data_IF_286375139973
#
_entry.id   IF_286375139973
#
_cell.length_a   1.000
_cell.length_b   1.000
_cell.length_c   1.000
_cell.angle_alpha   90.00
_cell.angle_beta   90.00
_cell.angle_gamma   90.00
#
_symmetry.space_group_name_H-M   'P 1'
#
loop_
_entity.id
_entity.type
_entity.pdbx_description
1 polymer ?
#
# COMPACT_ATOMS: atom_id res chain seq x y z
N UNK A 1 11.85 9.85 -17.46
CA UNK A 1 11.14 10.70 -16.87
C UNK A 1 9.86 11.46 -17.42
N UNK A 2 9.56 12.62 -18.70
CA UNK A 2 8.42 12.86 -18.77
C UNK A 2 7.18 11.54 -19.19
N UNK A 3 7.43 10.40 -19.66
CA UNK A 3 6.33 9.46 -19.63
C UNK A 3 5.80 8.74 -18.28
N UNK A 4 7.20 8.86 -17.51
CA UNK A 4 6.49 8.45 -16.03
C UNK A 4 6.16 9.34 -15.35
N UNK A 5 6.19 10.86 -15.54
CA UNK A 5 5.22 11.89 -15.38
C UNK A 5 3.67 12.19 -15.84
N UNK A 6 4.18 11.40 -16.75
CA UNK A 6 2.14 11.36 -17.68
C UNK A 6 2.22 12.48 -18.69
N UNK A 7 2.90 13.60 -18.73
CA UNK A 7 2.83 14.57 -19.42
C UNK A 7 2.10 14.50 -21.13
N UNK A 8 2.41 13.67 -21.87
CA UNK A 8 2.34 13.17 -23.21
C UNK A 8 1.16 11.95 -23.02
N UNK A 9 0.80 11.53 -21.66
CA UNK A 9 -0.31 10.35 -22.15
C UNK A 9 -1.91 10.63 -22.49
N UNK A 10 -2.23 10.11 -22.99
CA UNK A 10 -4.17 10.47 -23.52
C UNK A 10 -4.36 9.60 -22.80
N UNK A 11 -5.35 9.44 -21.79
CA UNK A 11 -6.26 8.45 -21.11
C UNK A 11 -7.11 7.80 -21.84
N UNK A 12 -7.19 6.53 -22.01
CA UNK A 12 -8.10 5.63 -22.57
C UNK A 12 -9.03 4.77 -21.34
N UNK A 13 -10.05 5.48 -21.05
CA UNK A 13 -11.10 4.94 -20.24
C UNK A 13 -11.51 3.56 -20.63
N UNK A 14 -11.25 2.75 -19.77
CA UNK A 14 -11.73 1.20 -19.59
C UNK A 14 -12.19 0.78 -18.57
N UNK A 15 -13.27 -0.10 -18.63
CA UNK A 15 -13.87 -0.44 -17.45
C UNK A 15 -14.75 0.37 -16.41
N UNK A 16 -14.81 1.67 -16.68
CA UNK A 16 -15.32 2.63 -15.19
C UNK A 16 -16.47 2.67 -15.31
N UNK A 17 -17.19 2.24 -16.33
CA UNK A 17 -18.76 2.01 -16.46
C UNK A 17 -19.69 1.60 -15.44
N UNK A 18 -19.18 0.39 -14.95
CA UNK A 18 -20.09 -0.15 -14.46
C UNK A 18 -19.45 -0.39 -12.87
N UNK A 19 -19.26 0.58 -12.41
CA UNK A 19 -18.93 0.79 -11.02
C UNK A 19 -20.15 1.30 -9.74
N UNK A 20 -19.70 0.77 -8.82
CA UNK A 20 -20.83 1.33 -7.24
C UNK A 20 -20.04 1.68 -6.40
N UNK A 21 -20.40 3.31 -6.20
CA UNK A 21 -19.50 4.00 -5.04
C UNK A 21 -19.97 3.41 -3.56
N UNK A 22 -19.00 2.94 -2.56
CA UNK A 22 -19.23 2.94 -1.21
C UNK A 22 -18.48 4.39 -0.54
N UNK A 23 -19.82 5.50 -0.15
CA UNK A 23 -19.01 6.14 0.41
C UNK A 23 -18.98 6.70 2.14
N UNK A 24 -19.10 5.28 2.74
CA UNK A 24 -19.14 5.69 4.11
C UNK A 24 -17.23 5.16 4.52
N UNK A 25 -16.57 4.93 3.17
CA UNK A 25 -15.33 4.10 4.03
C UNK A 25 -14.26 5.71 2.54
N UNK A 26 -13.27 6.42 3.41
CA UNK A 26 -12.63 7.11 2.95
C UNK A 26 -11.50 6.95 3.18
N UNK A 27 -10.58 7.42 2.53
CA UNK A 27 -8.97 8.02 2.58
C UNK A 27 -8.05 6.58 2.99
N UNK A 28 -8.81 5.25 2.62
CA UNK A 28 -8.04 3.78 2.96
C UNK A 28 -6.93 3.76 1.83
N UNK A 29 -5.95 3.87 2.06
CA UNK A 29 -4.43 4.06 1.32
C UNK A 29 -4.15 2.34 0.76
N UNK A 30 -5.00 1.31 1.78
CA UNK A 30 -3.91 0.07 1.60
C UNK A 30 -5.69 -1.15 1.91
N UNK A 31 -5.78 -2.17 0.93
CA UNK A 31 -6.79 -2.99 0.77
C UNK A 31 -6.24 -4.19 0.90
N UNK A 32 -6.84 -5.35 1.58
CA UNK A 32 -6.41 -6.75 1.78
C UNK A 32 -7.61 -7.51 1.71
N UNK A 33 -7.78 -8.43 0.87
CA UNK A 33 -9.10 -9.09 0.53
C UNK A 33 -8.54 -10.82 1.01
N UNK A 34 -9.57 -11.20 1.88
CA UNK A 34 -9.34 -13.04 2.47
C UNK A 34 -10.79 -13.49 1.26
N UNK A 35 -10.08 -14.55 1.43
CA UNK A 35 -10.46 -15.67 0.13
C UNK A 35 -12.16 -15.58 0.76
N UNK A 36 -12.69 -15.23 2.16
CA UNK A 36 -13.80 -15.55 2.51
C UNK A 36 -14.84 -14.18 1.89
N UNK A 37 -14.19 -13.04 1.35
CA UNK A 37 -14.57 -11.85 0.79
C UNK A 37 -14.60 -10.88 1.98
N UNK A 38 -14.44 -11.03 3.42
CA UNK A 38 -13.99 -10.28 3.82
C UNK A 38 -13.22 -9.41 3.72
N UNK A 39 -12.77 -8.10 3.35
CA UNK A 39 -11.95 -7.11 3.34
C UNK A 39 -11.46 -6.31 4.72
N UNK A 40 -10.42 -6.21 4.66
CA UNK A 40 -9.42 -5.05 5.86
C UNK A 40 -8.95 -4.02 5.16
N UNK A 41 -9.24 -2.88 5.65
CA UNK A 41 -9.28 -1.54 5.22
C UNK A 41 -7.86 -0.89 6.01
N UNK A 42 -7.23 0.01 5.81
CA UNK A 42 -6.31 0.85 6.71
C UNK A 42 -6.62 2.24 6.25
N UNK A 43 -7.65 2.78 6.93
CA UNK A 43 -7.87 3.91 6.84
C UNK A 43 -7.75 5.37 7.87
N UNK A 44 -7.90 6.50 7.13
CA UNK A 44 -7.75 7.64 7.94
C UNK A 44 -8.52 7.96 8.70
N UNK A 45 -8.59 8.81 9.65
CA UNK A 45 -10.08 9.64 10.28
C UNK A 45 -10.45 10.60 9.28
N UNK A 46 -9.87 11.44 8.79
CA UNK A 46 -10.20 12.37 7.52
C UNK A 46 -9.64 12.42 6.60
N UNK A 47 -9.70 13.00 5.65
CA UNK A 47 -9.15 13.18 4.22
C UNK A 47 -7.56 14.08 4.11
N UNK A 48 -8.62 15.18 4.93
CA UNK A 48 -7.45 16.36 5.47
C UNK A 48 -6.33 15.76 6.57
N UNK A 49 -6.95 14.72 7.02
CA UNK A 49 -5.55 14.44 7.98
C UNK A 49 -4.41 14.05 7.35
N UNK A 50 -4.77 13.32 6.02
CA UNK A 50 -3.51 13.04 5.26
C UNK A 50 -2.01 14.01 4.41
N UNK A 51 -3.14 16.07 4.52
CA UNK A 51 -2.58 16.63 4.06
C UNK A 51 -1.32 17.17 5.41
N UNK A 52 -1.92 17.25 6.71
CA UNK A 52 -1.21 17.53 7.84
C UNK A 52 -0.09 16.71 8.21
N UNK A 53 -0.55 15.05 7.75
CA UNK A 53 0.32 13.78 8.44
C UNK A 53 0.45 12.69 7.76
N UNK A 54 1.22 12.82 6.71
CA UNK A 54 1.33 11.52 5.86
C UNK A 54 2.86 11.49 5.73
N UNK A 55 3.77 11.11 6.12
CA UNK A 55 5.31 11.00 5.55
C UNK A 55 5.87 10.66 4.59
N UNK A 56 5.45 9.84 3.85
CA UNK A 56 5.21 9.96 2.07
C UNK A 56 5.16 10.76 1.12
N UNK A 57 4.66 11.87 1.81
CA UNK A 57 4.18 13.19 1.05
C UNK A 57 4.82 14.04 1.65
N UNK A 58 6.04 14.30 2.50
CA UNK A 58 6.41 14.76 3.52
C UNK A 58 5.38 15.89 4.25
N UNK A 59 4.01 15.55 4.47
CA UNK A 59 3.51 15.87 5.87
C UNK A 59 3.73 15.68 6.75
N UNK A 60 4.71 16.61 8.02
CA UNK A 60 4.86 15.85 8.91
C UNK A 60 4.40 17.10 10.22
N UNK A 61 2.93 17.72 9.86
CA UNK A 61 2.67 18.57 11.28
C UNK A 61 2.30 17.56 12.46
N UNK A 62 3.17 17.55 13.60
CA UNK A 62 3.20 16.47 14.38
C UNK A 62 1.91 16.72 15.39
N UNK A 63 1.75 18.28 15.70
CA UNK A 63 0.87 19.04 16.19
C UNK A 63 -0.30 18.93 16.32
N UNK A 64 -0.58 19.03 14.67
CA UNK A 64 -1.82 19.07 14.11
C UNK A 64 -2.52 17.37 14.21
N UNK A 65 -1.96 16.41 13.94
CA UNK A 65 -2.18 15.04 13.75
C UNK A 65 -2.47 14.48 15.55
N UNK A 66 -1.89 15.23 16.45
CA UNK A 66 -1.84 15.25 17.57
C UNK A 66 -3.24 15.76 18.00
N UNK A 67 -3.39 16.55 17.64
CA UNK A 67 -4.94 17.22 18.14
C UNK A 67 -5.97 17.09 17.24
N UNK A 68 -5.64 15.96 16.26
CA UNK A 68 -7.43 15.42 15.54
C UNK A 68 -8.15 14.83 16.24
N UNK A 69 -9.74 15.02 15.71
CA UNK A 69 -10.34 14.80 16.68
C UNK A 69 -11.17 13.31 16.07
N UNK A 70 -10.38 12.77 15.13
CA UNK A 70 -10.59 11.56 14.57
C UNK A 70 -9.44 10.88 14.29
N UNK A 71 -9.32 9.69 15.15
CA UNK A 71 -7.96 9.00 14.52
C UNK A 71 -8.04 8.19 13.15
N UNK A 72 -7.03 7.73 12.83
CA UNK A 72 -6.95 6.39 12.20
C UNK A 72 -7.67 5.17 12.50
N UNK A 73 -7.92 4.51 11.53
CA UNK A 73 -8.35 3.29 11.78
C UNK A 73 -8.67 2.25 10.79
N UNK A 74 -8.53 0.82 11.86
CA UNK A 74 -8.79 -0.43 11.08
C UNK A 74 -10.60 -0.48 10.53
N UNK A 75 -10.88 -1.47 9.16
CA UNK A 75 -11.81 -1.28 9.16
C UNK A 75 -12.36 -2.60 8.37
N UNK A 76 -13.43 -3.67 8.66
CA UNK A 76 -13.93 -4.67 7.19
C UNK A 76 -15.11 -3.91 6.46
N UNK A 77 -14.86 -4.54 5.03
CA UNK A 77 -15.93 -4.36 4.45
C UNK A 77 -16.38 -5.83 3.66
N UNK A 78 -17.74 -6.33 4.46
CA UNK A 78 -17.93 -8.18 4.04
C UNK A 78 -18.41 -7.39 2.80
N UNK A 79 -17.91 -8.34 1.44
CA UNK A 79 -18.49 -8.19 0.22
C UNK A 79 -19.87 -8.52 -0.01
N UNK A 80 -20.14 -9.61 0.51
CA UNK A 80 -21.20 -10.44 0.58
C UNK A 80 -22.94 -9.89 0.84
N UNK A 81 -22.20 -9.57 1.97
CA UNK A 81 -23.54 -8.52 2.84
C UNK A 81 -23.27 -7.00 2.83
N UNK A 82 -22.53 -6.19 2.27
CA UNK A 82 -21.93 -5.19 2.41
C UNK A 82 -21.79 -4.50 3.74
N UNK A 83 -21.30 -5.08 4.64
CA UNK A 83 -21.31 -4.61 6.09
C UNK A 83 -20.25 -4.00 6.12
N UNK A 84 -19.94 -2.84 6.91
CA UNK A 84 -18.91 -1.98 7.26
C UNK A 84 -18.84 -2.28 9.04
N UNK A 85 -17.48 -2.56 9.42
CA UNK A 85 -17.34 -2.54 10.77
C UNK A 85 -15.85 -2.17 11.14
N UNK A 86 -16.03 -0.92 11.92
CA UNK A 86 -14.35 -0.54 12.65
C UNK A 86 -14.18 -0.97 13.63
N UNK A 87 -13.07 -1.63 13.36
CA UNK A 87 -12.32 -2.88 14.56
C UNK A 87 -11.73 -2.22 15.88
N UNK A 88 -12.21 -2.29 16.55
CA UNK A 88 -11.68 -1.99 18.25
C UNK A 88 -10.53 -2.63 18.45
N UNK A 89 -9.66 -1.44 18.35
CA UNK A 89 -7.75 -1.89 18.57
C UNK A 89 -7.81 -1.99 20.24
N UNK A 90 -7.12 -3.37 20.70
CA UNK A 90 -7.06 -3.78 22.13
C UNK A 90 -5.88 -3.91 22.24
N UNK A 91 -5.06 -3.40 23.26
CA UNK A 91 -3.06 -3.76 23.98
C UNK A 91 -2.68 -2.76 23.28
N UNK A 92 -2.74 -2.44 22.32
CA UNK A 92 -1.85 -0.38 21.96
C UNK A 92 -2.14 0.57 22.99
N UNK A 93 -0.92 0.70 23.87
CA UNK A 93 -0.99 1.85 24.59
C UNK A 93 0.18 2.89 24.62
N UNK A 94 0.22 3.34 22.64
CA UNK A 94 0.78 4.08 22.65
C UNK A 94 0.19 5.32 22.16
N UNK A 95 0.18 6.80 23.55
CA UNK A 95 -0.20 7.34 23.27
C UNK A 95 -0.88 8.41 21.84
N UNK A 96 0.21 8.25 21.09
CA UNK A 96 0.23 8.68 19.81
C UNK A 96 -0.62 7.98 18.78
N UNK A 97 -1.23 7.14 19.10
CA UNK A 97 -2.43 6.19 18.73
C UNK A 97 -1.87 5.34 17.21
N UNK A 98 -2.66 5.55 16.17
CA UNK A 98 -2.61 4.62 15.04
C UNK A 98 -2.62 5.56 13.79
N UNK A 99 -1.48 5.83 12.66
CA UNK A 99 -1.38 6.35 11.77
C UNK A 99 -1.03 5.60 10.67
N UNK A 100 -1.94 4.92 9.74
CA UNK A 100 -2.20 4.14 9.08
C UNK A 100 -1.84 4.34 7.40
N UNK A 101 -0.67 3.60 7.31
CA UNK A 101 -0.38 3.81 5.43
C UNK A 101 -0.43 2.12 5.02
N UNK A 102 0.39 1.30 4.62
CA UNK A 102 0.58 0.08 4.31
C UNK A 102 0.52 -0.62 5.29
N UNK A 103 -0.51 -2.03 4.76
CA UNK A 103 -1.19 -3.16 5.72
C UNK A 103 -0.86 -4.55 4.80
N UNK A 104 -0.69 -5.95 5.63
CA UNK A 104 -0.87 -6.89 4.90
C UNK A 104 -1.96 -7.79 6.34
N UNK A 105 -2.20 -8.88 5.15
CA UNK A 105 -3.62 -9.46 6.31
C UNK A 105 -3.25 -11.39 6.28
N UNK A 106 -3.01 -11.57 6.81
CA UNK A 106 -2.42 -13.02 6.70
C UNK A 106 -2.72 -14.33 7.74
N UNK A 107 -3.47 -15.41 7.13
CA UNK A 107 -4.18 -16.30 8.17
C UNK A 107 -2.73 -16.93 8.48
N UNK A 108 -3.37 -17.06 9.91
CA UNK A 108 -2.22 -18.15 10.66
C UNK A 108 -1.77 -19.23 10.40
N UNK A 109 -0.03 -20.24 10.34
CA UNK A 109 0.65 -21.29 9.84
C UNK A 109 -0.28 -22.33 10.02
N UNK A 110 -0.79 -22.13 11.30
CA UNK A 110 -1.44 -23.25 12.15
C UNK A 110 -3.51 -23.37 11.97
N UNK A 111 -3.82 -22.12 12.05
CA UNK A 111 -5.28 -21.61 12.91
C UNK A 111 -5.67 -21.04 11.54
N UNK A 112 -6.06 -21.49 10.35
CA UNK A 112 -6.22 -20.40 9.54
C UNK A 112 -7.58 -19.27 9.45
N UNK A 113 -8.09 -19.67 10.85
CA UNK A 113 -8.94 -18.62 11.06
C UNK A 113 -8.50 -17.53 12.03
N UNK A 114 -7.65 -17.86 13.07
CA UNK A 114 -6.80 -16.84 13.41
C UNK A 114 -5.76 -15.81 12.28
N UNK A 115 -5.62 -14.83 12.44
CA UNK A 115 -5.02 -13.74 11.57
C UNK A 115 -3.97 -13.04 11.81
N UNK A 116 -2.79 -12.83 11.41
CA UNK A 116 -1.93 -11.86 11.56
C UNK A 116 -2.06 -10.47 10.78
N UNK A 117 -2.12 -9.41 11.32
CA UNK A 117 -1.77 -8.01 10.87
C UNK A 117 -0.56 -7.41 11.01
N UNK A 118 -0.25 -7.18 10.25
CA UNK A 118 1.09 -6.67 10.07
C UNK A 118 1.11 -4.71 8.91
N UNK A 119 1.35 -3.90 10.46
CA UNK A 119 0.79 -2.56 9.95
C UNK A 119 1.66 -1.12 9.89
N UNK A 120 1.45 -0.61 8.85
CA UNK A 120 2.33 0.41 9.05
C UNK A 120 2.10 1.14 10.04
N UNK A 121 2.90 1.88 10.89
CA UNK A 121 2.00 2.91 11.68
C UNK A 121 3.11 4.58 12.00
N UNK A 122 2.85 5.33 11.04
CA UNK A 122 3.68 6.71 11.34
C UNK A 122 3.93 7.31 12.55
N UNK A 123 4.35 7.24 13.33
CA UNK A 123 3.85 7.79 14.70
C UNK A 123 4.54 9.59 15.16
N UNK A 124 3.93 10.00 14.79
CA UNK A 124 3.85 11.50 15.08
C UNK A 124 5.19 11.67 16.16
N UNK A 125 6.32 12.48 16.62
CA UNK A 125 7.15 13.55 17.23
C UNK A 125 7.23 14.74 17.21
N UNK A 126 7.26 15.35 18.21
CA UNK A 126 7.61 17.29 18.16
C UNK A 126 8.30 17.89 17.22
N UNK A 127 9.31 16.98 17.00
CA UNK A 127 10.15 17.25 15.95
C UNK A 127 10.26 16.52 14.63
N UNK A 128 9.53 16.24 14.11
CA UNK A 128 9.08 15.27 13.03
C UNK A 128 9.73 16.22 11.91
N UNK A 129 9.43 17.56 11.21
CA UNK A 129 9.60 18.37 10.45
C UNK A 129 11.38 18.24 10.25
N UNK A 130 11.98 17.88 11.33
CA UNK A 130 13.64 17.61 11.15
C UNK A 130 14.13 16.46 11.43
N UNK A 131 13.24 15.77 12.23
CA UNK A 131 13.33 13.73 11.97
C UNK A 131 12.49 13.17 11.31
N UNK A 132 11.74 13.54 10.67
CA UNK A 132 10.20 12.70 10.21
C UNK A 132 9.65 11.60 11.38
N UNK A 133 8.63 11.27 10.86
CA UNK A 133 7.71 10.25 11.27
C UNK A 133 9.05 9.39 12.27
N UNK A 134 8.77 8.60 13.85
CA UNK A 134 9.04 6.76 14.27
C UNK A 134 7.99 6.11 13.69
N UNK A 135 8.65 6.10 12.34
CA UNK A 135 7.30 4.69 11.53
C UNK A 135 7.98 3.63 12.23
N UNK A 136 6.84 2.89 12.56
CA UNK A 136 7.35 1.42 12.92
C UNK A 136 5.98 0.38 12.27
N UNK A 137 6.51 -0.80 12.38
CA UNK A 137 5.43 -2.26 11.87
C UNK A 137 4.58 -2.79 13.31
N UNK A 138 3.39 -2.01 13.66
CA UNK A 138 2.57 -2.64 14.37
C UNK A 138 2.31 -4.14 13.95
N UNK A 139 1.95 -5.28 14.92
CA UNK A 139 1.97 -6.70 14.46
C UNK A 139 -0.08 -6.78 15.40
N UNK A 140 -0.30 -7.05 15.06
CA UNK A 140 -1.79 -7.48 15.67
C UNK A 140 -2.29 -9.09 15.24
N UNK A 141 -2.58 -9.52 16.30
CA UNK A 141 -3.72 -10.37 15.98
C UNK A 141 -5.84 -10.76 16.32
N UNK A 142 -5.99 -11.51 15.02
CA UNK A 142 -8.03 -11.28 15.36
C UNK A 142 -7.99 -12.71 14.51
N UNK A 143 -9.17 -12.75 14.70
CA UNK A 143 -10.47 -14.06 14.40
C UNK A 143 -11.18 -13.76 12.90
N UNK A 144 -10.87 -14.42 11.86
CA UNK A 144 -11.91 -14.16 10.91
C UNK A 144 -13.23 -13.85 11.08
N UNK A 145 -13.99 -12.49 10.98
CA UNK A 145 -15.23 -12.10 11.23
C UNK A 145 -14.84 -11.00 12.59
N UNK A 146 -14.08 -11.39 13.54
CA UNK A 146 -14.31 -10.40 14.66
C UNK A 146 -14.54 -8.93 14.59
N UNK A 147 -15.09 -7.85 15.15
CA UNK A 147 -14.65 -6.59 15.04
C UNK A 147 -13.91 -5.92 16.09
N UNK A 148 -12.76 -6.92 16.42
CA UNK A 148 -11.21 -6.15 17.12
C UNK A 148 -10.11 -6.78 16.36
N UNK A 149 -8.99 -6.19 16.87
CA UNK A 149 -7.77 -6.91 16.38
C UNK A 149 -6.88 -6.21 17.77
N UNK A 150 -6.45 -7.44 18.28
CA UNK A 150 -5.36 -7.43 19.53
C UNK A 150 -4.04 -6.85 19.22
N UNK A 151 -3.50 -6.12 19.96
CA UNK A 151 -2.29 -5.33 19.55
C UNK A 151 -1.14 -6.68 20.09
N UNK A 152 0.00 -7.31 19.53
CA UNK A 152 1.18 -8.16 19.87
C UNK A 152 2.20 -7.49 20.21
N UNK A 153 2.78 -6.96 19.28
CA UNK A 153 3.90 -6.19 19.44
C UNK A 153 4.40 -4.78 18.43
N UNK A 154 5.12 -4.18 18.72
CA UNK A 154 5.60 -2.48 17.76
C UNK A 154 7.03 -3.27 17.30
N UNK A 155 7.36 -3.41 15.86
CA UNK A 155 8.49 -3.83 15.85
C UNK A 155 9.45 -2.45 15.01
N UNK A 156 10.57 -1.90 15.40
CA UNK A 156 11.17 -0.86 14.81
C UNK A 156 12.75 -0.95 14.90
N UNK A 157 12.88 -0.96 13.69
CA UNK A 157 14.52 -0.74 13.74
C UNK A 157 15.20 0.89 12.42
N UNK A 158 15.67 1.87 13.19
CA UNK A 158 15.96 2.97 12.17
C UNK A 158 16.91 2.93 11.50
N UNK A 159 17.99 1.85 11.10
CA UNK A 159 19.08 1.20 10.45
C UNK A 159 17.94 0.38 8.89
N UNK A 160 16.87 -0.41 9.09
CA UNK A 160 16.25 -0.90 7.71
C UNK A 160 14.60 -0.61 7.79
N UNK A 161 14.42 0.66 9.02
CA UNK A 161 13.13 0.86 8.71
C UNK A 161 12.79 2.48 8.75
N UNK A 162 13.37 2.80 7.64
CA UNK A 162 13.56 4.46 7.56
C UNK A 162 12.25 5.05 7.16
N UNK A 163 11.36 4.47 5.73
CA UNK A 163 10.46 5.26 5.82
C UNK A 163 9.40 3.85 4.58
N UNK A 164 8.86 2.93 6.07
CA UNK A 164 8.23 2.15 5.42
C UNK A 164 7.00 2.09 4.90
N UNK A 165 6.65 1.43 3.60
CA UNK A 165 5.65 1.71 2.77
C UNK A 165 4.60 0.91 2.77
N UNK A 166 4.75 -0.19 2.32
CA UNK A 166 3.86 -1.45 2.44
C UNK A 166 4.93 -2.79 3.22
N UNK A 167 4.18 -3.41 2.98
CA UNK A 167 4.20 -4.87 4.31
C UNK A 167 3.93 -6.25 3.67
N UNK A 168 4.82 -7.13 2.96
CA UNK A 168 4.01 -8.61 3.24
C UNK A 168 4.54 -9.81 4.39
N UNK A 169 3.36 -9.89 5.27
CA UNK A 169 3.76 -10.64 6.51
C UNK A 169 3.71 -12.36 6.40
N UNK A 170 4.21 -13.11 7.05
CA UNK A 170 4.65 -14.27 7.28
C UNK A 170 3.06 -14.86 8.05
N UNK A 171 2.53 -15.91 7.77
CA UNK A 171 1.89 -16.64 8.84
C UNK A 171 2.10 -17.09 10.02
N UNK A 172 3.42 -17.08 10.51
CA UNK A 172 3.96 -17.14 11.74
C UNK A 172 3.70 -15.90 12.60
N UNK A 173 3.35 -14.83 12.27
CA UNK A 173 3.67 -13.36 13.21
C UNK A 173 4.49 -12.83 13.60
N UNK A 174 5.63 -13.20 12.75
CA UNK A 174 7.37 -13.12 13.41
C UNK A 174 7.89 -12.52 12.32
N UNK A 175 7.74 -12.64 10.92
CA UNK A 175 8.89 -12.37 10.15
C UNK A 175 8.15 -11.55 9.13
N UNK A 176 8.50 -10.44 8.24
CA UNK A 176 8.22 -9.94 6.97
C UNK A 176 9.00 -9.12 6.57
N UNK A 177 8.36 -9.13 5.23
CA UNK A 177 9.38 -7.79 4.08
C UNK A 177 8.40 -6.55 4.03
N UNK A 178 9.24 -5.62 3.97
CA UNK A 178 8.64 -4.05 3.90
C UNK A 178 9.43 -3.45 3.26
N UNK A 179 8.59 -2.28 1.85
CA UNK A 179 9.55 -1.19 1.26
C UNK A 179 9.60 -0.10 2.03
N UNK A 180 10.68 0.48 1.66
CA UNK A 180 10.91 2.13 2.05
C UNK A 180 10.93 2.58 1.00
N UNK A 181 9.95 3.61 1.30
CA UNK A 181 9.71 4.27 -0.26
C UNK A 181 10.61 5.84 -0.57
N UNK A 182 11.55 5.91 0.27
CA UNK A 182 12.14 7.36 0.46
C UNK A 182 13.51 6.72 1.09
N UNK A 183 15.18 7.01 0.39
CA UNK A 183 16.32 6.62 1.03
C UNK A 183 16.46 7.50 2.59
N UNK A 184 15.35 8.87 2.83
CA UNK A 184 15.67 9.11 3.88
C UNK A 184 14.58 9.99 4.57
N UNK A 185 14.43 10.21 5.36
CA UNK A 185 13.13 10.64 6.23
C UNK A 185 12.64 11.87 5.87
N UNK A 186 13.02 13.29 6.20
CA UNK A 186 13.30 14.59 5.74
C UNK A 186 14.00 14.72 4.64
N UNK A 187 14.42 16.48 4.61
CA UNK A 187 15.46 17.54 3.93
C UNK A 187 15.58 17.28 2.85
N UNK A 188 16.75 17.98 2.12
CA UNK A 188 16.95 18.50 0.60
C UNK A 188 17.21 16.43 0.00
N UNK A 189 18.29 16.04 1.03
CA UNK A 189 18.48 14.70 0.11
C UNK A 189 17.44 13.89 -0.31
N UNK A 190 16.63 13.55 0.46
CA UNK A 190 14.82 13.02 -0.43
C UNK A 190 14.36 13.75 -1.67
N UNK A 191 14.47 15.03 -1.78
CA UNK A 191 13.96 15.83 -3.09
C UNK A 191 14.90 15.61 -3.89
N UNK A 192 16.39 16.18 -3.77
CA UNK A 192 17.52 15.69 -4.61
C UNK A 192 17.46 14.08 -4.99
N UNK A 193 16.93 12.85 -4.62
CA UNK A 193 16.89 11.37 -4.65
C UNK A 193 15.28 11.65 -6.16
N UNK A 194 14.78 12.42 -5.26
CA UNK A 194 12.98 12.83 -6.44
C UNK A 194 13.29 13.22 -7.62
N UNK A 195 14.22 14.49 -7.52
CA UNK A 195 14.66 15.52 -8.79
C UNK A 195 15.43 14.43 -10.01
N UNK A 196 16.48 13.33 -9.02
CA UNK A 196 17.34 13.06 -10.24
C UNK A 196 17.18 11.75 -10.34
N UNK A 197 15.99 11.22 -9.76
CA UNK A 197 15.53 10.06 -10.14
C UNK A 197 16.67 8.98 -9.43
N UNK A 198 17.00 9.11 -8.95
CA UNK A 198 18.25 8.57 -7.74
C UNK A 198 17.45 6.31 -7.69
N UNK A 199 17.84 5.67 -7.54
CA UNK A 199 18.16 4.71 -6.67
C UNK A 199 18.51 4.33 -5.14
N UNK A 200 17.58 4.78 -4.22
CA UNK A 200 17.75 5.15 -2.78
C UNK A 200 16.62 4.37 -2.02
N UNK A 201 15.66 4.15 -2.48
CA UNK A 201 14.57 3.02 -1.86
C UNK A 201 15.27 1.68 -1.64
N UNK A 202 14.44 0.99 -1.09
CA UNK A 202 14.97 -0.32 -0.72
C UNK A 202 14.01 -1.14 0.06
N UNK A 203 14.20 -2.64 -0.34
CA UNK A 203 13.39 -3.52 0.42
C UNK A 203 13.85 -3.95 2.33
N UNK A 204 13.38 -3.78 2.91
CA UNK A 204 13.65 -4.59 4.72
C UNK A 204 13.22 -6.05 4.98
N UNK A 205 13.95 -6.45 5.69
CA UNK A 205 13.50 -7.58 6.29
C UNK A 205 13.46 -7.74 7.99
N UNK A 206 12.20 -7.59 8.61
CA UNK A 206 12.71 -8.14 10.51
C UNK A 206 11.84 -9.46 10.45
N UNK A 207 12.93 -9.88 11.51
CA UNK A 207 11.67 -11.18 12.27
C UNK A 207 12.28 -10.23 13.66
N UNK A 208 11.05 -10.73 14.57
CA UNK A 208 10.67 -10.05 15.70
C UNK A 208 11.51 -10.48 16.65
N UNK A 209 12.45 -11.39 16.60
CA UNK A 209 13.40 -11.82 17.49
C UNK A 209 14.90 -11.60 17.23
N UNK A 210 14.96 -12.45 15.98
CA UNK A 210 16.35 -11.65 15.11
C UNK A 210 17.06 -10.64 14.35
N UNK A 211 15.90 -9.41 14.81
CA UNK A 211 16.01 -8.38 14.46
C UNK A 211 15.63 -7.99 12.69
N UNK A 212 16.48 -6.57 12.45
CA UNK A 212 15.81 -6.05 11.29
C UNK A 212 17.28 -5.70 10.29
N UNK A 213 16.69 -6.25 8.89
CA UNK A 213 18.12 -5.74 8.15
C UNK A 213 17.58 -5.02 6.58
N UNK A 214 18.39 -4.58 5.89
CA UNK A 214 18.20 -4.23 4.46
C UNK A 214 17.87 -5.40 4.05
N UNK A 215 17.45 -5.61 3.21
CA UNK A 215 16.90 -6.92 1.89
C UNK A 215 17.66 -6.75 0.61
N UNK A 216 17.18 -5.92 -0.06
CA UNK A 216 17.00 -5.54 -0.99
C UNK A 216 18.73 -4.65 -1.53
N UNK A 217 18.92 -4.77 -2.84
CA UNK A 217 19.72 -3.56 -3.57
C UNK A 217 18.47 -2.49 -3.36
N UNK A 218 19.59 -1.60 -3.50
CA UNK A 218 18.50 0.25 -3.80
C UNK A 218 17.74 0.33 -5.34
N UNK A 219 16.59 0.19 -5.37
CA UNK A 219 15.64 0.29 -6.14
C UNK A 219 15.17 1.85 -6.44
N UNK A 220 14.31 2.09 -7.34
CA UNK A 220 13.67 3.13 -8.06
C UNK A 220 12.11 3.21 -7.39
N UNK A 221 12.03 4.13 -6.10
CA UNK A 221 10.87 4.37 -5.66
C UNK A 221 9.75 3.23 -5.41
N UNK A 222 10.62 2.53 -4.19
CA UNK A 222 9.59 1.53 -3.92
C UNK A 222 8.71 1.79 -3.27
N UNK A 223 7.46 1.18 -3.92
CA UNK A 223 6.18 1.14 -2.95
C UNK A 223 5.65 0.00 -2.72
N UNK A 224 4.57 -0.27 -3.22
CA UNK A 224 3.89 -1.78 -3.43
C UNK A 224 4.37 -3.10 -2.83
N UNK A 225 4.25 -3.68 -2.23
CA UNK A 225 4.72 -5.08 -2.39
C UNK A 225 4.12 -6.44 -2.16
N UNK A 226 4.46 -7.52 -2.52
CA UNK A 226 3.30 -8.63 -2.90
C UNK A 226 4.20 -9.51 -3.01
N UNK A 227 3.46 -10.64 -2.54
CA UNK A 227 4.29 -12.27 -2.30
C UNK A 227 3.22 -13.40 -3.15
N UNK A 228 4.25 -13.56 -4.34
CA UNK A 228 3.83 -14.52 -5.58
C UNK A 228 3.53 -16.09 -5.24
N UNK A 229 3.00 -16.38 -5.71
CA UNK A 229 2.24 -18.02 -4.98
C UNK A 229 3.85 -18.98 -4.94
N UNK A 230 4.94 -18.50 -5.90
CA UNK A 230 5.78 -19.30 -5.93
C UNK A 230 6.99 -18.93 -5.15
N UNK A 231 6.73 -18.21 -4.20
CA UNK A 231 7.14 -17.33 -2.76
C UNK A 231 8.00 -15.93 -3.51
N UNK A 232 8.27 -15.64 -4.91
CA UNK A 232 8.87 -14.58 -5.45
C UNK A 232 8.13 -13.58 -4.64
N UNK A 233 9.19 -12.27 -3.96
CA UNK A 233 8.39 -10.96 -3.46
C UNK A 233 8.77 -9.97 -4.55
N UNK A 234 7.61 -9.48 -4.98
CA UNK A 234 7.33 -8.64 -6.03
C UNK A 234 7.52 -7.23 -5.70
N UNK A 235 7.83 -6.27 -6.07
CA UNK A 235 8.31 -4.49 -5.58
C UNK A 235 7.73 -3.98 -6.64
N UNK A 236 6.95 -2.61 -6.61
CA UNK A 236 6.44 -1.58 -7.54
C UNK A 236 6.99 -0.39 -6.84
N UNK A 237 6.83 0.28 -8.51
CA UNK A 237 7.72 1.46 -8.30
C UNK A 237 6.80 2.56 -8.36
N UNK A 238 6.80 3.58 -7.26
CA UNK A 238 5.31 5.15 -8.18
C UNK A 238 6.37 5.74 -8.19
N UNK A 239 7.69 5.93 -8.73
CA UNK A 239 8.42 6.84 -9.48
C UNK A 239 8.58 6.00 -11.44
N UNK A 240 9.01 4.86 -11.26
CA UNK A 240 9.04 4.41 -12.53
C UNK A 240 7.98 2.98 -13.62
N UNK A 241 7.75 3.07 -14.17
CA UNK A 241 7.02 2.29 -14.87
C UNK A 241 7.80 1.22 -15.13
N UNK A 242 8.00 0.30 -13.32
CA UNK A 242 8.68 -0.96 -13.55
C UNK A 242 8.30 -1.68 -12.36
N UNK A 243 7.57 -3.05 -11.99
CA UNK A 243 7.76 -3.98 -11.46
C UNK A 243 8.73 -4.53 -11.04
N UNK A 244 9.37 -4.91 -10.10
CA UNK A 244 10.67 -5.51 -9.72
C UNK A 244 10.38 -7.19 -9.34
N UNK A 245 10.87 -8.42 -9.71
CA UNK A 245 10.43 -9.70 -9.14
C UNK A 245 12.32 -10.44 -8.57
N UNK A 246 11.88 -10.58 -7.34
CA UNK A 246 13.07 -10.87 -6.25
C UNK A 246 12.92 -12.26 -5.46
N UNK A 247 13.92 -13.18 -5.40
CA UNK A 247 13.49 -14.53 -4.85
C UNK A 247 14.42 -14.26 -3.60
N UNK A 248 13.30 -14.83 -2.22
CA UNK A 248 14.41 -14.86 -1.29
C UNK A 248 15.07 -15.90 -0.99
N UNK A 249 16.27 -15.30 -0.57
CA UNK A 249 17.43 -16.26 -0.72
C UNK A 249 17.51 -17.22 1.38
N UNK A 250 18.04 -17.83 1.62
CA UNK A 250 18.13 -18.55 3.18
C UNK A 250 18.41 -17.74 4.39
N UNK A 251 18.65 -16.40 4.15
CA UNK A 251 19.03 -15.65 5.08
C UNK A 251 17.94 -14.47 4.90
N UNK A 252 17.06 -14.70 4.14
CA UNK A 252 15.65 -13.61 3.80
C UNK A 252 16.63 -12.44 3.07
N UNK A 253 17.00 -12.39 2.33
CA UNK A 253 17.91 -11.25 1.47
C UNK A 253 16.98 -11.57 0.16
N UNK A 254 17.15 -10.31 -0.66
CA UNK A 254 16.48 -10.64 -2.06
C UNK A 254 16.96 -10.38 -3.25
N UNK A 255 17.48 -11.68 -3.77
CA UNK A 255 18.20 -11.76 -5.24
C UNK A 255 17.09 -11.15 -6.11
N UNK A 256 17.53 -10.18 -6.75
CA UNK A 256 16.42 -10.16 -7.88
C UNK A 256 16.93 -10.44 -9.41
N UNK A 257 15.37 -11.14 -10.11
CA UNK A 257 15.61 -11.98 -10.61
C UNK A 257 15.19 -11.49 -12.45
N UNK A 258 14.32 -10.28 -12.33
CA UNK A 258 13.86 -9.38 -13.48
C UNK A 258 12.86 -8.28 -12.91
N UNK A 259 12.84 -7.50 -14.13
CA UNK A 259 12.34 -6.53 -14.07
C UNK A 259 11.19 -6.38 -15.17
N UNK A 260 10.17 -5.82 -15.15
CA UNK A 260 8.63 -6.06 -15.62
C UNK A 260 8.55 -4.57 -15.78
N UNK A 261 8.55 -3.86 -17.58
CA UNK A 261 8.23 -2.36 -17.55
C UNK A 261 6.77 -2.76 -17.97
N UNK A 262 5.83 -1.81 -16.97
CA UNK A 262 4.79 -1.47 -16.64
C UNK A 262 3.76 -0.78 -17.19
N UNK A 263 4.88 0.40 -18.01
CA UNK A 263 4.37 1.82 -18.34
C UNK A 263 4.02 2.91 -17.62
N UNK A 264 3.77 2.54 -16.59
CA UNK A 264 2.97 3.15 -15.26
C UNK A 264 3.54 3.31 -13.99
N UNK A 265 3.90 4.29 -13.63
CA UNK A 265 4.35 3.84 -11.78
C UNK A 265 3.36 3.64 -11.32
N UNK A 266 3.51 2.28 -10.22
CA UNK A 266 2.96 1.63 -9.46
C UNK A 266 2.69 2.13 -7.87
N UNK A 267 1.31 2.16 -7.82
CA UNK A 267 1.56 2.28 -5.75
C UNK A 267 0.98 0.66 -5.52
N UNK A 268 0.22 0.42 -4.55
CA UNK A 268 -0.04 -0.99 -4.05
C UNK A 268 -0.22 -2.14 -4.77
N UNK A 269 0.02 -3.07 -4.52
CA UNK A 269 -0.03 -4.41 -4.93
C UNK A 269 -0.55 -5.49 -4.49
N UNK A 270 -1.52 -6.16 -4.76
CA UNK A 270 -2.73 -7.42 -4.24
C UNK A 270 -2.45 -8.57 -5.07
N UNK A 271 -2.31 -9.84 -4.26
CA UNK A 271 -2.53 -11.24 -4.92
C UNK A 271 -3.95 -11.22 -5.32
N UNK A 272 -3.98 -12.02 -6.38
CA UNK A 272 -5.52 -11.90 -7.12
C UNK A 272 -5.42 -14.12 -7.13
N UNK A 273 -6.80 -14.60 -6.68
CA UNK A 273 -6.73 -15.82 -6.54
C UNK A 273 -6.62 -16.69 -7.58
N UNK A 274 -6.37 -16.10 -8.94
CA UNK A 274 -5.29 -16.52 -10.06
C UNK A 274 -4.18 -16.96 -10.20
N UNK A 275 -3.21 -16.35 -8.79
CA UNK A 275 -1.82 -15.97 -9.36
C UNK A 275 -1.77 -14.84 -9.54
N UNK A 276 -2.05 -13.68 -10.12
CA UNK A 276 -2.00 -12.57 -10.53
C UNK A 276 -2.05 -11.78 -9.90
N UNK A 277 -0.77 -10.45 -10.43
CA UNK A 277 -0.91 -9.75 -8.87
C UNK A 277 -1.55 -7.90 -9.75
N UNK A 278 -2.58 -7.55 -8.86
CA UNK A 278 -3.44 -6.30 -9.17
C UNK A 278 -2.49 -5.53 -8.59
N UNK A 279 -2.10 -4.14 -9.36
CA UNK A 279 -1.34 -2.87 -9.57
C UNK A 279 -2.20 -1.87 -9.29
N UNK A 280 -2.30 -1.05 -8.37
CA UNK A 280 -2.93 0.64 -8.55
C UNK A 280 -1.88 0.97 -9.42
N UNK A 281 -2.10 2.05 -10.19
CA UNK A 281 -1.18 2.60 -11.46
C UNK A 281 -1.44 4.12 -11.78
N UNK A 282 -0.56 5.53 -11.49
CA UNK A 282 -0.78 6.10 -11.80
C UNK A 282 -0.52 6.76 -13.40
N UNK A 283 -1.51 7.10 -13.86
CA UNK A 283 -1.25 7.21 -15.26
C UNK A 283 -1.13 8.86 -15.89
N UNK A 284 -1.06 9.79 -15.04
CA UNK A 284 -0.38 11.32 -14.80
C UNK A 284 -0.02 11.66 -13.37
N UNK A 285 1.31 11.33 -12.93
CA UNK A 285 2.26 11.64 -11.48
C UNK A 285 2.06 12.89 -11.36
N UNK A 286 2.30 13.96 -12.69
CA UNK A 286 2.07 15.40 -11.94
C UNK A 286 0.87 15.55 -11.58
N UNK A 287 -0.67 15.09 -11.84
CA UNK A 287 -1.91 15.42 -11.62
C UNK A 287 -1.94 15.00 -10.02
N UNK A 288 -1.56 13.68 -9.79
CA UNK A 288 -1.59 13.11 -8.34
C UNK A 288 -0.49 13.97 -7.34
N UNK A 289 0.41 14.63 -8.11
CA UNK A 289 1.01 15.53 -7.27
C UNK A 289 0.55 16.34 -6.76
N UNK A 290 -0.31 17.23 -8.29
CA UNK A 290 -1.07 18.32 -7.78
C UNK A 290 -1.65 18.01 -6.87
N UNK A 291 -2.63 17.11 -6.75
CA UNK A 291 -3.75 16.80 -6.05
C UNK A 291 -3.30 16.29 -4.31
N UNK A 292 -2.34 15.90 -4.28
CA UNK A 292 -1.63 16.35 -2.65
C UNK A 292 -1.63 17.59 -2.27
N UNK A 293 -1.61 18.66 -2.99
CA UNK A 293 -1.68 20.38 -2.43
C UNK A 293 -3.00 20.76 -2.81
N UNK A 294 -3.99 20.62 -3.93
CA UNK A 294 -4.77 21.16 -3.74
C UNK A 294 -6.08 19.86 -4.05
N UNK A 295 -6.46 19.61 -2.64
CA UNK A 295 -7.82 18.40 -3.02
C UNK A 295 -8.96 18.60 -3.83
N UNK A 296 -8.79 19.64 -4.13
CA UNK A 296 -10.03 19.97 -5.63
C UNK A 296 -9.76 19.08 -6.90
N UNK A 297 -8.61 18.86 -6.80
CA UNK A 297 -7.53 18.18 -8.44
C UNK A 297 -7.76 16.90 -8.02
N UNK A 298 -8.68 16.58 -9.27
CA UNK A 298 -8.78 14.96 -9.56
C UNK A 298 -7.64 14.26 -10.14
N UNK A 299 -7.33 13.71 -9.81
CA UNK A 299 -5.88 12.93 -10.29
C UNK A 299 -6.67 11.28 -11.07
N UNK A 300 -6.33 10.93 -12.40
CA UNK A 300 -6.57 9.94 -12.78
C UNK A 300 -6.08 8.38 -12.13
N UNK A 301 -7.07 7.44 -12.60
CA UNK A 301 -6.57 6.27 -11.67
C UNK A 301 -6.89 4.98 -13.17
N UNK A 302 -5.72 4.36 -13.06
CA UNK A 302 -5.26 3.15 -13.39
C UNK A 302 -4.96 1.45 -12.89
N UNK A 303 -5.49 0.54 -13.07
CA UNK A 303 -5.26 -0.69 -12.43
C UNK A 303 -4.38 -1.49 -13.67
N UNK A 304 -3.61 -2.25 -13.29
CA UNK A 304 -3.39 -3.55 -14.05
C UNK A 304 -3.05 -4.71 -13.56
N UNK A 305 -3.54 -5.68 -14.70
CA UNK A 305 -3.61 -7.25 -13.75
C UNK A 305 -1.63 -7.73 -14.47
N UNK A 306 -1.10 -8.17 -13.82
CA UNK A 306 -0.10 -8.68 -13.80
C UNK A 306 0.20 -9.79 -13.92
N UNK A 307 0.05 -11.13 -14.37
CA UNK A 307 0.16 -12.52 -14.84
C UNK A 307 1.06 -13.02 -14.96
N UNK A 308 1.72 -14.30 -14.63
CA UNK A 308 3.03 -14.64 -15.10
C UNK A 308 2.35 -15.80 -16.62
N UNK A 309 3.43 -15.68 -17.31
CA UNK A 309 3.32 -16.37 -18.29
C UNK A 309 4.10 -17.82 -18.52
N UNK A 310 3.46 -18.55 -19.31
CA UNK A 310 4.38 -20.29 -19.67
C UNK A 310 5.88 -20.10 -19.58
N UNK A 311 6.52 -19.09 -20.32
CA UNK A 311 7.72 -19.00 -20.71
C UNK A 311 8.96 -18.36 -19.70
N UNK A 312 8.12 -18.00 -18.19
CA UNK A 312 8.79 -16.89 -17.29
C UNK A 312 8.50 -15.31 -17.96
N UNK A 313 8.01 -15.27 -18.58
CA UNK A 313 8.08 -13.65 -19.17
C UNK A 313 6.21 -13.66 -18.17
N UNK A 314 5.97 -12.15 -17.74
CA UNK A 314 4.84 -11.43 -17.68
C UNK A 314 4.08 -10.82 -18.23
N UNK A 315 2.88 -11.31 -18.34
CA UNK A 315 1.99 -10.08 -18.96
C UNK A 315 1.28 -8.85 -18.34
N UNK A 316 1.60 -8.00 -18.88
CA UNK A 316 0.80 -6.52 -18.13
C UNK A 316 -0.37 -6.07 -18.75
N UNK A 317 -1.49 -6.34 -18.24
CA UNK A 317 -2.59 -5.58 -18.82
C UNK A 317 -3.37 -4.74 -18.05
N UNK A 318 -3.71 -3.81 -18.73
CA UNK A 318 -4.63 -2.43 -18.08
C UNK A 318 -5.79 -3.19 -17.94
N UNK A 319 -6.58 -3.16 -16.94
CA UNK A 319 -7.84 -3.97 -16.68
C UNK A 319 -9.26 -2.39 -16.06
N UNK A 320 -8.05 -1.34 -16.27
CA UNK A 320 -9.19 -0.42 -16.01
C UNK A 320 -8.25 1.07 -15.88
N UNK A 321 -9.40 2.22 -16.49
CA UNK A 321 -8.92 3.62 -16.12
C UNK A 321 -9.55 4.36 -16.45
N UNK A 322 -9.79 5.60 -15.71
CA UNK A 322 -10.83 6.65 -15.26
C UNK A 322 -9.81 7.87 -15.43
N UNK A 323 -10.99 8.92 -15.54
CA UNK A 323 -10.52 10.32 -15.32
C UNK A 323 -10.59 11.10 -14.02
N UNK A 324 -10.39 9.73 -12.70
CA UNK A 324 -10.35 10.42 -11.51
C UNK A 324 -11.71 10.82 -11.10
N UNK A 325 -12.38 11.28 -11.68
CA UNK A 325 -14.25 11.69 -11.17
C UNK A 325 -14.71 10.45 -10.21
N UNK A 326 -14.87 8.98 -10.52
CA UNK A 326 -15.29 8.49 -9.59
C UNK A 326 -14.40 8.36 -8.46
N UNK A 327 -13.47 8.16 -8.51
CA UNK A 327 -12.60 8.12 -7.38
C UNK A 327 -11.42 8.82 -7.51
N UNK A 328 -10.52 9.75 -7.20
CA UNK A 328 -9.15 10.44 -7.17
C UNK A 328 -8.57 9.49 -6.04
N UNK A 329 -7.52 9.84 -7.18
CA UNK A 329 -5.97 9.15 -6.00
C UNK A 329 -6.01 7.64 -5.47
N UNK A 330 -6.50 6.72 -6.34
CA UNK A 330 -6.44 5.63 -5.80
C UNK A 330 -5.29 5.27 -6.05
N UNK A 331 -4.93 4.57 -4.47
CA UNK A 331 -3.27 3.89 -4.41
C UNK A 331 -3.80 2.56 -4.07
N UNK A 332 -5.16 1.64 -4.09
CA UNK A 332 -5.00 0.47 -3.81
C UNK A 332 -6.07 -0.10 -4.88
N UNK A 333 -5.94 -1.79 -5.43
CA UNK A 333 -7.37 -2.00 -5.62
C UNK A 333 -6.43 -3.53 -5.80
N UNK A 334 -7.62 -4.36 -5.92
CA UNK A 334 -7.39 -5.88 -5.12
C UNK A 334 -8.89 -6.91 -6.28
N UNK A 335 -8.56 -7.47 -6.66
CA UNK A 335 -10.05 -8.17 -6.99
C UNK A 335 -10.49 -9.59 -6.73
N UNK A 336 -11.76 -9.83 -6.40
CA UNK A 336 -12.89 -10.62 -5.73
C UNK A 336 -13.94 -11.40 -6.81
N UNK A 337 -13.93 -12.38 -7.15
CA UNK A 337 -14.74 -13.27 -8.49
C UNK A 337 -14.40 -11.83 -9.76
N UNK A 338 -15.64 -11.43 -10.03
CA UNK A 338 -15.43 -10.45 -11.32
C UNK A 338 -15.45 -8.88 -11.26
N UNK A 339 -15.14 -8.61 -9.38
CA UNK A 339 -15.47 -7.75 -8.94
C UNK A 339 -13.87 -6.83 -8.67
N UNK A 340 -13.71 -5.54 -9.36
CA UNK A 340 -12.72 -5.05 -8.93
C UNK A 340 -13.05 -3.67 -7.93
N UNK A 341 -12.44 -4.28 -6.64
CA UNK A 341 -12.54 -3.42 -5.50
C UNK A 341 -11.32 -1.48 -5.78
N UNK A 342 -11.32 -0.75 -5.75
CA UNK A 342 -10.44 0.54 -5.89
C UNK A 342 -10.69 1.57 -4.69
N UNK A 343 -9.61 2.02 -4.18
CA UNK A 343 -9.18 2.97 -3.41
C UNK A 343 -7.87 3.74 -3.09
N UNK A 344 -8.31 4.29 -2.34
CA UNK A 344 -6.98 5.64 -1.88
C UNK A 344 -6.54 6.24 -1.12
N UNK A 345 -5.21 6.50 -1.00
CA UNK A 345 -5.16 7.38 -0.06
C UNK A 345 -5.65 8.52 0.31
N UNK A 346 -6.10 9.17 -0.47
CA UNK A 346 -6.82 10.71 -0.56
C UNK A 346 -8.73 10.30 -1.18
N UNK A 347 -8.85 9.29 -1.32
CA UNK A 347 -9.92 8.77 -1.78
C UNK A 347 -11.46 9.11 -1.47
N UNK A 348 -11.64 9.52 -2.16
CA UNK A 348 -13.93 10.51 -1.13
C UNK A 348 -14.32 8.97 -0.41
N UNK A 349 -14.06 8.19 -1.41
CA UNK A 349 -15.20 6.79 -1.52
C UNK A 349 -14.19 5.47 -1.88
N UNK A 350 -14.58 4.60 -2.02
CA UNK A 350 -13.90 3.20 -2.19
C UNK A 350 -15.13 2.97 -3.66
N UNK A 351 -14.59 2.36 -4.59
CA UNK A 351 -15.75 1.77 -6.20
C UNK A 351 -15.08 0.57 -5.86
N UNK A 352 -16.33 -0.28 -6.59
CA UNK A 352 -16.86 -1.53 -6.83
C UNK A 352 -17.01 -1.68 -8.22
N UNK A 353 -16.34 -2.07 -9.00
CA UNK A 353 -16.19 -2.03 -10.40
C UNK A 353 -16.38 -3.55 -10.99
N UNK A 354 -17.34 -3.95 -12.01
CA UNK A 354 -17.46 -4.91 -12.69
C UNK A 354 -16.40 -4.85 -13.53
N UNK A 355 -15.84 -6.39 -13.76
CA UNK A 355 -14.65 -6.30 -14.62
C UNK A 355 -15.30 -7.85 -15.75
N UNK A 356 -15.44 -7.32 -17.14
CA UNK A 356 -15.98 -8.63 -18.03
C UNK A 356 -14.88 -9.67 -17.59
N UNK A 357 -14.77 -10.56 -17.58
CA UNK A 357 -14.34 -11.83 -17.61
C UNK A 357 -13.28 -12.02 -18.97
N UNK A 358 -12.37 -12.16 -19.11
CA UNK A 358 -11.75 -12.74 -20.48
C UNK A 358 -12.74 -13.44 -20.60
N UNK A 359 -12.92 -13.70 -22.65
CA UNK A 359 -13.83 -14.20 -23.17
C UNK A 359 -13.08 -15.45 -23.34
#
# INVERSE_FOLDING_TARGET
MLDALGFRRTLQPLNHKNCKSIPELQACEKISILSSGIMYLACAGTIESRTTWMPTLDALNATAVLARSVPDYLATYDINTGAIVQLTVKGLADPRGLNLHGMDVVPDEIDPKTLWIYLVNHRPQLDSEHKGADSVIEIFKTQTGANYVEWVQTVSDSRAMVTPNDIVGGGNGKEFWFTNDNGAKVGMRRHLDAMFWLKTTFVGYCHVTHGCKKASVSLYGSNGIARAPDGSILVGSYRVGQLTVHKPKEDKTLEHVQTIQTEFPLDNLALSADGSIIAAAFPKLHLLAESMINVSTTAPSAVLRISSATNGKYNVEKIYEDDGQLGSFATTAAMYGDTLFIHGLMAHRMLACKIPLPS
#
